data_IF_409638569061
#
_entry.id   IF_409638569061
#
_cell.length_a   1.000
_cell.length_b   1.000
_cell.length_c   1.000
_cell.angle_alpha   90.00
_cell.angle_beta   90.00
_cell.angle_gamma   90.00
#
_symmetry.space_group_name_H-M   'P 1'
#
loop_
_entity.id
_entity.type
_entity.pdbx_description
1 polymer ?
#
# COMPACT_ATOMS: atom_id res chain seq x y z
N UNK A 1 20.50 -10.66 -6.00
CA UNK A 1 20.29 -11.30 -4.18
C UNK A 1 19.28 -12.74 -4.49
N UNK A 2 19.69 -13.79 -4.50
CA UNK A 2 18.45 -15.09 -4.86
C UNK A 2 17.68 -15.03 -4.13
N UNK A 3 16.46 -14.98 -4.25
CA UNK A 3 15.39 -15.17 -3.45
C UNK A 3 15.55 -16.29 -2.83
N UNK A 4 15.51 -16.60 -0.88
CA UNK A 4 15.78 -17.42 -0.21
C UNK A 4 14.74 -18.33 -0.14
N UNK A 5 14.28 -18.96 -1.75
CA UNK A 5 13.80 -19.95 -2.63
C UNK A 5 11.75 -19.52 -1.30
N UNK A 6 11.56 -21.46 -1.07
CA UNK A 6 10.12 -21.29 -0.14
C UNK A 6 10.30 -20.81 1.01
N UNK A 7 11.36 -19.89 1.92
CA UNK A 7 11.42 -18.97 2.87
C UNK A 7 10.93 -17.75 2.18
N UNK A 8 10.87 -17.23 1.13
CA UNK A 8 10.65 -16.38 0.82
C UNK A 8 9.06 -16.01 0.06
N UNK A 9 8.15 -17.20 0.30
CA UNK A 9 7.07 -16.80 0.03
C UNK A 9 6.17 -17.10 1.18
N UNK A 10 5.58 -16.32 1.21
CA UNK A 10 4.17 -16.08 2.86
C UNK A 10 2.72 -15.99 1.76
N UNK A 11 2.28 -17.15 2.23
CA UNK A 11 0.81 -17.36 1.65
C UNK A 11 0.15 -16.12 2.14
N UNK A 12 -1.12 -14.96 1.45
CA UNK A 12 -1.18 -14.39 1.96
C UNK A 12 -3.03 -14.30 1.81
N UNK A 13 -3.65 -15.54 1.06
CA UNK A 13 -4.88 -15.50 1.11
C UNK A 13 -5.13 -17.34 0.38
N UNK A 14 -6.18 -17.57 0.79
CA UNK A 14 -6.32 -18.75 0.16
C UNK A 14 -8.34 -19.06 0.33
N UNK A 15 -9.14 -19.03 -0.91
CA UNK A 15 -9.90 -19.68 -0.18
C UNK A 15 -10.71 -21.07 0.22
N UNK A 16 -9.66 -21.86 0.95
CA UNK A 16 -9.48 -23.11 1.78
C UNK A 16 -9.78 -22.64 3.45
N UNK A 17 -10.96 -22.88 3.68
CA UNK A 17 -10.87 -22.70 5.38
C UNK A 17 -10.03 -23.38 6.22
N UNK A 18 -9.84 -24.67 5.54
CA UNK A 18 -8.59 -25.24 6.18
C UNK A 18 -7.36 -24.65 6.52
N UNK A 19 -7.01 -24.02 5.46
CA UNK A 19 -5.37 -23.02 5.35
C UNK A 19 -6.00 -21.86 6.00
N UNK A 20 -6.68 -21.38 6.90
CA UNK A 20 -6.98 -20.64 7.46
C UNK A 20 -5.70 -20.15 8.71
N UNK A 21 -5.50 -21.63 9.27
CA UNK A 21 -4.41 -21.39 10.49
C UNK A 21 -2.72 -21.60 9.80
N UNK A 22 -2.58 -21.49 8.61
CA UNK A 22 -1.24 -21.40 7.94
C UNK A 22 -1.58 -19.98 7.23
N UNK A 23 -2.22 -18.67 7.56
CA UNK A 23 -2.04 -17.64 6.32
C UNK A 23 -0.83 -16.73 7.32
N UNK A 24 0.16 -15.92 6.55
CA UNK A 24 1.13 -14.99 6.88
C UNK A 24 2.32 -16.01 6.79
N UNK A 25 1.90 -17.56 7.15
CA UNK A 25 3.35 -18.48 7.22
C UNK A 25 3.93 -18.32 5.89
N UNK A 26 5.49 -18.84 5.68
CA UNK A 26 6.15 -19.13 4.68
C UNK A 26 5.77 -20.88 3.90
N UNK A 27 5.61 -20.71 3.04
CA UNK A 27 5.75 -21.92 1.98
C UNK A 27 6.20 -23.02 2.65
N UNK A 28 7.92 -22.72 3.41
CA UNK A 28 8.79 -23.66 4.11
C UNK A 28 7.73 -23.86 5.32
N UNK A 29 7.55 -22.71 6.18
CA UNK A 29 7.23 -23.63 7.33
C UNK A 29 6.02 -24.44 7.48
N UNK A 30 4.85 -24.01 6.19
CA UNK A 30 3.50 -24.36 6.49
C UNK A 30 3.93 -26.27 5.74
N UNK A 31 4.97 -26.13 5.47
CA UNK A 31 5.50 -27.51 4.58
C UNK A 31 6.44 -28.66 5.98
N UNK A 32 7.16 -27.86 6.85
CA UNK A 32 7.46 -28.62 7.84
C UNK A 32 6.13 -29.04 8.95
N UNK A 33 5.43 -27.70 8.91
CA UNK A 33 3.97 -28.08 10.22
C UNK A 33 3.22 -29.16 9.41
N UNK A 34 3.40 -29.40 8.39
CA UNK A 34 2.28 -30.72 7.30
C UNK A 34 2.77 -31.81 7.04
N UNK A 35 4.58 -32.06 7.69
CA UNK A 35 5.84 -32.73 7.39
C UNK A 35 5.71 -33.14 5.79
N UNK A 36 5.55 -32.03 4.79
CA UNK A 36 5.50 -32.22 3.63
C UNK A 36 6.50 -31.29 2.68
N UNK A 37 7.18 -31.63 1.40
CA UNK A 37 7.85 -30.58 1.05
C UNK A 37 7.10 -29.60 0.45
N UNK A 38 8.03 -28.69 0.31
CA UNK A 38 7.43 -27.76 -0.10
C UNK A 38 6.33 -27.46 -1.47
N UNK A 39 7.05 -28.11 -2.42
CA UNK A 39 6.37 -28.09 -4.03
C UNK A 39 4.86 -28.70 -3.45
N UNK A 40 5.13 -29.86 -3.11
CA UNK A 40 3.57 -30.62 -2.82
C UNK A 40 2.79 -29.58 -2.02
N UNK A 41 2.85 -28.85 -0.54
CA UNK A 41 2.17 -27.74 -0.63
C UNK A 41 1.61 -26.82 -1.46
N UNK A 42 2.57 -26.28 -1.98
CA UNK A 42 2.29 -25.32 -2.96
C UNK A 42 0.87 -25.92 -3.85
N UNK A 43 1.27 -27.18 -4.59
CA UNK A 43 0.40 -27.71 -5.60
C UNK A 43 -0.93 -27.83 -5.15
N UNK A 44 -1.06 -28.55 -3.92
CA UNK A 44 -2.09 -29.16 -2.82
C UNK A 44 -2.97 -27.65 -2.60
N UNK A 45 -2.18 -26.66 -2.35
CA UNK A 45 -3.34 -25.29 -2.44
C UNK A 45 -3.63 -24.86 -3.23
N UNK A 46 -2.92 -24.75 -4.70
CA UNK A 46 -3.58 -24.57 -5.80
C UNK A 46 -4.48 -25.54 -6.36
N UNK A 47 -3.99 -26.60 -5.95
CA UNK A 47 -5.10 -27.65 -6.42
C UNK A 47 -6.67 -27.51 -5.58
N UNK A 48 -6.60 -27.17 -4.65
CA UNK A 48 -7.97 -26.91 -3.75
C UNK A 48 -8.59 -25.56 -3.78
N UNK A 49 -7.79 -24.43 -4.58
CA UNK A 49 -8.39 -23.05 -4.25
C UNK A 49 -7.42 -22.33 -5.14
N UNK A 50 -8.57 -20.95 -5.19
CA UNK A 50 -7.26 -19.82 -5.63
C UNK A 50 -6.59 -18.59 -4.40
N UNK A 51 -5.41 -19.06 -4.08
CA UNK A 51 -4.30 -18.50 -3.10
C UNK A 51 -3.72 -17.65 -3.67
N UNK A 52 -3.06 -16.73 -2.86
CA UNK A 52 -2.32 -15.64 -3.11
C UNK A 52 -0.90 -15.39 -2.42
N UNK A 53 -0.09 -15.35 -2.74
CA UNK A 53 1.06 -15.35 -2.16
C UNK A 53 1.80 -13.73 -2.08
N UNK A 54 2.34 -13.58 -1.25
CA UNK A 54 3.46 -12.30 -1.09
C UNK A 54 4.92 -12.61 -1.00
N UNK A 55 5.69 -12.47 -2.32
CA UNK A 55 7.35 -12.91 -2.33
C UNK A 55 8.21 -11.81 -2.37
N UNK A 56 9.07 -12.26 -1.10
CA UNK A 56 9.81 -11.00 -0.81
C UNK A 56 11.27 -11.60 -2.05
N UNK A 57 11.46 -10.71 -3.10
CA UNK A 57 12.38 -10.40 -3.72
C UNK A 57 12.63 -9.30 -4.08
N UNK A 58 12.67 -7.90 -3.26
CA UNK A 58 13.02 -7.07 -3.58
C UNK A 58 14.16 -6.54 -2.08
N UNK A 59 14.94 -5.48 -2.65
CA UNK A 59 16.21 -5.62 -1.86
C UNK A 59 15.84 -3.99 -1.34
N UNK A 60 15.86 -4.12 -0.14
CA UNK A 60 15.70 -2.45 0.76
C UNK A 60 16.89 -1.58 0.63
N UNK A 61 17.83 -2.23 0.42
CA UNK A 61 19.30 -1.26 0.29
C UNK A 61 19.24 -0.97 -1.70
N UNK A 62 18.64 -1.32 -2.58
CA UNK A 62 18.32 -1.23 -3.93
C UNK A 62 16.77 -0.32 -3.78
N UNK A 63 15.41 -0.50 -2.83
CA UNK A 63 14.67 0.56 -3.14
C UNK A 63 15.07 1.67 -2.57
N UNK A 64 15.91 2.09 -1.14
CA UNK A 64 16.51 2.92 -0.42
C UNK A 64 17.17 3.95 -1.72
N UNK A 65 18.07 3.40 -2.55
CA UNK A 65 18.69 4.10 -3.46
C UNK A 65 17.63 4.31 -4.30
N UNK A 66 16.69 3.72 -4.95
CA UNK A 66 15.85 4.77 -5.54
C UNK A 66 15.22 5.57 -5.23
N UNK A 67 15.17 5.24 -3.89
CA UNK A 67 14.18 6.51 -3.64
C UNK A 67 14.40 7.82 -3.33
N UNK A 68 16.67 8.09 -3.92
CA UNK A 68 16.85 9.09 -3.65
C UNK A 68 16.70 9.55 -5.15
N UNK A 69 16.78 9.47 -6.15
CA UNK A 69 15.81 9.85 -7.34
C UNK A 69 15.27 10.78 -7.55
N UNK A 70 15.11 12.42 -7.60
CA UNK A 70 14.28 12.86 -7.79
C UNK A 70 13.04 12.69 -8.26
N UNK A 71 13.42 11.77 -9.43
CA UNK A 71 12.11 11.20 -10.35
C UNK A 71 11.28 10.15 -9.80
N UNK A 72 11.52 9.33 -8.76
CA UNK A 72 11.09 8.52 -8.86
C UNK A 72 9.48 8.66 -7.61
N UNK A 73 8.95 7.99 -8.18
CA UNK A 73 7.13 8.51 -7.19
C UNK A 73 6.78 7.14 -6.53
N UNK A 74 5.74 7.19 -5.83
CA UNK A 74 5.30 6.48 -5.05
C UNK A 74 4.30 5.96 -5.57
N UNK A 75 3.99 4.56 -5.71
CA UNK A 75 2.77 4.13 -6.47
C UNK A 75 2.18 2.66 -5.50
N UNK A 76 1.05 2.65 -5.27
CA UNK A 76 0.17 1.72 -4.47
C UNK A 76 0.32 0.10 -5.04
N UNK A 77 0.07 0.25 -6.24
CA UNK A 77 0.04 -1.04 -7.11
C UNK A 77 -1.47 -1.30 -6.73
N UNK A 78 -2.25 -0.98 -6.15
CA UNK A 78 -3.41 -1.49 -5.29
C UNK A 78 -4.80 -1.03 -6.09
N UNK A 79 -5.84 -2.24 -6.10
CA UNK A 79 -6.97 -2.55 -6.35
C UNK A 79 -7.84 -1.18 -5.19
N UNK A 80 -9.08 -0.84 -5.41
CA UNK A 80 -10.04 -0.47 -4.49
C UNK A 80 -10.59 -1.81 -3.90
N UNK A 81 -10.69 -0.88 -2.66
CA UNK A 81 -10.50 -2.66 -1.49
C UNK A 81 -12.11 -1.67 -1.10
N UNK A 82 -13.18 -2.81 -0.34
CA UNK A 82 -14.04 -3.03 0.70
C UNK A 82 -13.69 -2.33 2.43
N UNK A 83 -14.14 -1.55 2.81
CA UNK A 83 -14.15 -1.67 4.22
C UNK A 83 -13.65 -2.75 4.77
N UNK A 84 -14.63 -3.96 4.39
CA UNK A 84 -15.07 -4.90 4.98
C UNK A 84 -13.61 -6.48 4.82
N UNK A 85 -12.36 -6.19 5.41
CA UNK A 85 -11.78 -6.92 5.37
C UNK A 85 -11.82 -8.38 6.19
N UNK A 86 -12.90 -8.86 6.28
CA UNK A 86 -13.29 -10.58 6.63
C UNK A 86 -12.90 -11.05 5.06
N UNK A 87 -13.47 -10.54 4.21
CA UNK A 87 -13.25 -11.09 3.12
C UNK A 87 -12.08 -10.89 2.48
N UNK A 88 -10.93 -10.31 2.57
CA UNK A 88 -10.00 -10.65 1.96
C UNK A 88 -8.55 -9.62 2.66
N UNK A 89 -7.72 -10.58 2.71
CA UNK A 89 -6.74 -9.73 3.55
C UNK A 89 -5.90 -9.07 2.44
N UNK A 90 -6.19 -7.89 2.51
CA UNK A 90 -4.97 -6.66 1.79
C UNK A 90 -3.62 -6.28 2.23
N UNK A 91 -2.95 -6.38 1.16
CA UNK A 91 -1.78 -5.87 1.34
C UNK A 91 -1.19 -4.49 2.31
N UNK A 92 -0.62 -4.40 3.01
CA UNK A 92 -0.09 -2.87 3.17
C UNK A 92 0.18 -1.93 2.30
N UNK A 93 0.61 -2.17 1.32
CA UNK A 93 0.59 -0.99 0.03
C UNK A 93 -0.40 -0.30 -0.31
N UNK A 94 -1.76 -0.72 -0.17
CA UNK A 94 -2.84 0.10 0.38
C UNK A 94 -3.29 0.91 0.78
N UNK A 95 -2.89 0.92 1.87
CA UNK A 95 -2.87 1.94 3.54
C UNK A 95 -1.67 2.51 3.69
N UNK A 96 -1.11 2.08 3.51
CA UNK A 96 0.31 2.44 3.68
C UNK A 96 1.80 3.44 2.82
N UNK A 97 1.26 3.54 1.99
CA UNK A 97 2.62 3.59 0.26
C UNK A 97 3.05 4.76 0.38
N UNK A 98 1.85 6.29 0.95
CA UNK A 98 2.44 7.17 0.54
C UNK A 98 3.15 7.59 2.07
N UNK A 99 2.53 7.49 3.16
CA UNK A 99 3.00 8.08 4.33
C UNK A 99 4.28 6.61 4.55
N UNK A 100 4.63 5.61 4.52
CA UNK A 100 6.02 5.55 3.91
C UNK A 100 6.98 6.25 3.27
N UNK A 101 6.53 6.35 2.15
CA UNK A 101 7.53 6.88 1.49
C UNK A 101 7.54 8.16 1.73
N UNK A 102 7.04 9.18 2.13
CA UNK A 102 7.16 10.31 3.03
C UNK A 102 8.31 9.94 4.23
N UNK A 103 7.94 8.86 5.00
CA UNK A 103 9.30 8.75 6.02
C UNK A 103 10.35 8.19 5.83
N UNK A 104 10.62 7.64 4.59
CA UNK A 104 11.78 6.99 4.00
C UNK A 104 12.44 8.02 3.46
N UNK A 105 12.16 8.74 3.24
CA UNK A 105 12.66 10.01 1.96
C UNK A 105 13.11 11.07 2.87
N UNK A 106 12.17 11.78 4.01
CA UNK A 106 12.64 12.81 4.85
C UNK A 106 14.07 12.67 5.01
N UNK A 107 14.83 11.59 5.07
CA UNK A 107 16.25 11.20 5.05
C UNK A 107 17.12 11.99 4.29
N UNK A 108 16.75 12.21 3.26
CA UNK A 108 17.24 12.69 2.22
C UNK A 108 17.04 13.79 1.23
N UNK A 109 15.79 13.92 1.00
CA UNK A 109 14.69 15.22 0.28
C UNK A 109 14.28 15.78 1.69
N UNK A 110 14.06 17.12 1.27
CA UNK A 110 13.17 18.08 2.25
C UNK A 110 11.76 17.66 1.94
N UNK A 111 10.95 18.25 2.84
CA UNK A 111 8.98 18.11 2.72
C UNK A 111 8.71 18.00 1.48
N UNK A 112 8.85 19.34 0.97
CA UNK A 112 8.34 20.02 -0.69
C UNK A 112 8.76 19.06 -1.44
N UNK A 113 9.85 18.55 -1.44
CA UNK A 113 10.36 17.87 -2.70
C UNK A 113 9.61 16.76 -2.65
N UNK A 114 9.42 15.97 -1.76
CA UNK A 114 8.70 14.75 -0.74
C UNK A 114 7.17 15.08 -1.87
N UNK A 115 6.68 15.86 -1.13
CA UNK A 115 5.81 16.29 -1.87
C UNK A 115 5.08 16.59 -3.02
N UNK A 116 6.32 16.96 -3.71
CA UNK A 116 6.28 17.37 -5.62
C UNK A 116 6.20 16.06 -6.17
N UNK A 117 7.19 15.15 -5.47
CA UNK A 117 6.82 13.28 -5.77
C UNK A 117 5.30 12.67 -5.71
N UNK A 118 5.06 13.67 -5.07
CA UNK A 118 3.54 12.67 -4.07
C UNK A 118 2.12 13.18 -4.99
N UNK A 119 2.08 14.54 -5.91
CA UNK A 119 1.50 15.58 -6.37
C UNK A 119 1.88 15.99 -7.80
N UNK A 120 2.86 16.84 -7.59
CA UNK A 120 2.88 17.76 -8.84
C UNK A 120 3.50 16.97 -10.26
N UNK A 121 4.54 16.63 -9.78
CA UNK A 121 5.66 15.27 -10.69
C UNK A 121 4.79 14.09 -11.04
N UNK A 122 3.89 13.35 -10.79
CA UNK A 122 2.64 12.27 -11.41
C UNK A 122 1.80 13.13 -12.01
N UNK A 123 1.45 14.38 -11.89
CA UNK A 123 0.33 14.98 -12.79
C UNK A 123 1.22 15.55 -13.83
N UNK A 124 1.75 15.70 -13.89
CA UNK A 124 2.54 15.99 -15.20
C UNK A 124 3.14 14.81 -15.80
N UNK A 125 3.37 14.28 -15.37
CA UNK A 125 3.90 12.53 -16.08
C UNK A 125 2.61 11.49 -16.48
N UNK A 126 1.36 12.01 -15.93
CA UNK A 126 0.50 11.37 -16.33
C UNK A 126 -0.60 12.22 -17.39
N UNK A 127 -0.20 13.93 -17.29
CA UNK A 127 -0.95 14.64 -17.77
C UNK A 127 -2.37 15.08 -17.49
N UNK A 128 -2.01 15.23 -16.19
CA UNK A 128 -3.68 15.43 -15.30
C UNK A 128 -3.56 17.31 -15.61
N UNK A 129 -4.02 17.88 -16.13
CA UNK A 129 -4.48 18.88 -16.20
C UNK A 129 -5.08 19.97 -14.91
N UNK A 130 -4.11 20.50 -14.51
CA UNK A 130 -4.89 21.62 -13.11
C UNK A 130 -4.55 20.91 -12.03
N UNK A 131 -4.09 19.69 -11.83
CA UNK A 131 -3.74 18.66 -10.30
C UNK A 131 -2.52 18.93 -10.61
N UNK A 132 -2.77 18.34 -9.11
CA UNK A 132 -0.77 18.42 -8.11
C UNK A 132 -0.38 19.64 -7.91
N UNK A 133 -1.68 20.61 -7.78
CA UNK A 133 -0.64 21.61 -6.71
C UNK A 133 -2.11 22.86 -6.57
N UNK A 134 -1.32 23.27 -5.61
CA UNK A 134 -2.46 24.07 -4.71
C UNK A 134 -2.70 25.82 -5.29
N UNK A 135 -3.21 26.32 -6.25
CA UNK A 135 -3.65 27.28 -7.08
C UNK A 135 -5.06 27.89 -7.24
N UNK A 136 -5.24 29.28 -7.55
CA UNK A 136 -6.91 29.77 -7.83
C UNK A 136 -7.03 29.41 -9.08
N UNK A 137 -8.63 28.45 -8.99
CA UNK A 137 -9.24 27.54 -9.65
C UNK A 137 -8.99 25.75 -10.07
N UNK A 138 -7.73 25.65 -9.12
CA UNK A 138 -7.39 24.42 -9.53
C UNK A 138 -8.82 23.32 -8.34
N UNK A 139 -8.87 22.45 -8.55
CA UNK A 139 -9.46 21.43 -7.97
C UNK A 139 -9.21 21.26 -6.41
N UNK A 140 -9.35 21.62 -5.74
CA UNK A 140 -9.36 21.41 -4.19
C UNK A 140 -9.44 19.95 -3.49
N UNK A 141 -8.14 19.22 -4.53
CA UNK A 141 -7.74 18.12 -3.92
C UNK A 141 -6.70 17.78 -3.07
N UNK A 142 -7.12 17.75 -1.90
CA UNK A 142 -5.99 18.33 -0.78
C UNK A 142 -5.75 17.12 0.77
N UNK A 143 -4.60 17.52 0.99
CA UNK A 143 -4.52 16.58 2.40
C UNK A 143 -4.22 17.48 3.42
N UNK A 144 -4.77 17.32 4.37
CA UNK A 144 -4.42 18.05 5.44
C UNK A 144 -3.97 16.61 6.25
N UNK A 145 -1.94 17.29 6.92
CA UNK A 145 -1.62 15.91 7.89
C UNK A 145 -0.23 16.92 8.21
N UNK A 146 -0.33 15.81 9.54
CA UNK A 146 0.61 16.96 10.80
C UNK A 146 2.05 15.48 10.31
N UNK A 147 2.92 16.11 9.78
CA UNK A 147 4.33 15.50 9.42
C UNK A 147 4.67 14.85 10.60
N UNK A 148 5.02 15.29 11.69
CA UNK A 148 5.47 14.81 12.30
C UNK A 148 4.97 13.85 13.14
N UNK A 149 4.01 13.14 13.33
CA UNK A 149 3.00 11.92 13.79
C UNK A 149 2.82 11.34 12.14
N UNK A 150 3.09 11.87 11.12
CA UNK A 150 2.38 11.24 9.40
C UNK A 150 3.38 9.52 9.93
N UNK A 151 2.52 8.46 9.83
CA UNK A 151 3.14 7.19 9.44
C UNK A 151 2.49 6.35 8.59
N UNK A 152 2.75 5.10 8.51
CA UNK A 152 2.23 4.02 7.67
C UNK A 152 1.16 3.86 8.56
N UNK A 153 1.53 3.24 9.73
CA UNK A 153 0.84 2.53 10.91
C UNK A 153 0.59 0.40 10.34
N UNK A 154 0.70 0.45 8.94
CA UNK A 154 0.45 -0.96 8.48
C UNK A 154 1.40 -1.59 7.88
N UNK A 155 1.62 -3.07 8.61
CA UNK A 155 2.64 -4.04 7.77
C UNK A 155 1.90 -5.29 7.59
N UNK A 156 2.49 -6.43 6.98
CA UNK A 156 2.12 -7.58 6.75
C UNK A 156 1.39 -8.36 7.57
N UNK A 157 1.75 -8.11 8.77
CA UNK A 157 0.64 -8.81 9.98
C UNK A 157 -0.26 -8.12 10.52
N UNK A 158 -0.51 -6.65 9.91
CA UNK A 158 -1.33 -6.16 10.41
C UNK A 158 -1.99 -4.90 9.41
N UNK A 159 -2.14 -5.49 7.97
CA UNK A 159 -2.61 -4.98 6.59
C UNK A 159 -3.46 -3.81 6.63
N UNK A 160 -4.43 -3.91 7.00
CA UNK A 160 -5.26 -2.63 7.29
C UNK A 160 -5.44 -2.05 8.23
N UNK A 161 -4.58 -1.54 9.01
CA UNK A 161 -3.93 -0.56 9.92
C UNK A 161 -3.66 0.50 8.92
N UNK A 162 -4.92 1.58 9.44
CA UNK A 162 -4.94 3.29 8.77
C UNK A 162 -3.75 3.79 8.93
N UNK A 163 -3.31 4.69 8.50
CA UNK A 163 -2.03 5.68 8.26
C UNK A 163 -2.54 6.39 9.47
N UNK A 164 -1.57 7.28 10.44
CA UNK A 164 -1.81 8.49 11.28
C UNK A 164 -0.80 9.64 10.70
N UNK A 165 -1.64 10.94 11.70
CA UNK A 165 -1.45 11.71 11.14
C UNK A 165 -2.14 12.32 9.75
N UNK A 166 -2.72 11.41 9.26
CA UNK A 166 -3.89 12.35 8.61
C UNK A 166 -4.77 13.06 9.21
N UNK A 167 -5.03 14.33 8.61
CA UNK A 167 -6.35 14.95 9.52
C UNK A 167 -7.60 14.89 8.83
N UNK A 168 -7.11 15.27 7.60
CA UNK A 168 -8.64 15.26 6.47
C UNK A 168 -7.86 15.15 5.21
N UNK A 169 -8.73 14.57 4.60
CA UNK A 169 -8.43 14.66 2.65
C UNK A 169 -10.25 15.33 2.25
N UNK A 170 -9.60 15.94 1.01
CA UNK A 170 -10.99 16.77 0.06
C UNK A 170 -10.70 15.85 -1.18
N UNK A 171 -11.80 16.48 -1.73
CA UNK A 171 -11.79 15.85 -2.62
C UNK A 171 -12.94 17.13 -3.71
N UNK A 172 -11.98 17.65 -4.60
CA UNK A 172 -13.20 18.37 -5.37
C UNK A 172 -13.47 19.65 -3.82
N UNK A 173 -13.07 19.72 -3.56
CA UNK A 173 -13.70 20.98 -1.89
C UNK A 173 -14.78 20.40 -0.55
N UNK A 174 -14.84 18.96 -0.97
CA UNK A 174 -15.64 18.00 -0.19
C UNK A 174 -14.67 17.52 0.65
N UNK A 175 -14.75 17.38 2.21
CA UNK A 175 -14.42 16.79 2.92
C UNK A 175 -14.20 14.66 3.04
N UNK A 176 -13.89 14.28 1.91
CA UNK A 176 -13.74 12.93 2.09
C UNK A 176 -13.62 11.65 2.93
N UNK A 177 -12.48 12.46 3.99
CA UNK A 177 -12.14 11.73 5.33
C UNK A 177 -11.94 12.88 6.41
N UNK A 178 -12.03 12.73 7.06
CA UNK A 178 -11.88 13.55 9.14
C UNK A 178 -11.57 12.45 9.74
N UNK A 179 -10.30 12.85 10.72
CA UNK A 179 -10.08 12.20 11.54
C UNK A 179 -10.91 12.18 12.53
N UNK A 180 -11.82 13.44 12.99
CA UNK A 180 -12.62 13.59 14.28
C UNK A 180 -13.77 12.78 13.63
N UNK A 181 -14.18 12.44 12.71
CA UNK A 181 -15.52 11.70 12.26
C UNK A 181 -15.54 10.67 11.43
N UNK A 182 -14.75 9.62 11.49
CA UNK A 182 -14.16 8.70 10.24
C UNK A 182 -15.33 8.07 9.87
N UNK A 183 -16.48 7.94 10.60
CA UNK A 183 -17.64 7.60 9.52
C UNK A 183 -18.27 7.78 8.84
N UNK A 184 -17.97 9.39 8.57
CA UNK A 184 -18.48 10.00 7.55
C UNK A 184 -17.59 9.85 6.45
N UNK A 185 -18.53 9.44 4.85
CA UNK A 185 -17.47 8.73 3.92
C UNK A 185 -18.06 9.23 2.60
N UNK A 186 -18.85 10.73 2.27
CA UNK A 186 -19.20 10.94 1.09
C UNK A 186 -18.12 10.17 -0.13
N UNK A 187 -18.91 10.38 -0.86
CA UNK A 187 -18.47 10.19 -2.39
C UNK A 187 -18.60 11.44 -3.39
N UNK A 188 -17.33 12.19 -3.39
CA UNK A 188 -16.88 13.08 -3.89
C UNK A 188 -16.07 12.90 -4.73
N UNK A 189 -15.77 11.64 -5.14
CA UNK A 189 -14.72 11.63 -6.65
C UNK A 189 -15.37 11.31 -8.23
N UNK A 190 -14.72 11.88 -8.65
CA UNK A 190 -15.21 12.27 -10.42
C UNK A 190 -13.79 11.10 -11.34
N UNK A 191 -14.53 9.96 -11.98
CA UNK A 191 -13.76 10.06 -13.10
C UNK A 191 -12.90 10.87 -13.85
N UNK A 192 -11.13 10.84 -14.08
CA UNK A 192 -10.74 12.20 -15.07
C UNK A 192 -10.59 10.97 -16.35
N UNK A 193 -10.33 12.07 -16.91
CA UNK A 193 -10.28 11.48 -18.49
C UNK A 193 -8.69 11.82 -18.91
N UNK A 194 -8.18 11.31 -18.94
CA UNK A 194 -6.24 11.90 -19.45
C UNK A 194 -6.31 12.16 -21.45
#
# INVERSE_FOLDING_TARGET
QTCNGWKSIVLCNTGDPADRDVLGLTIAEIAARRGQTPGTVCVDIIARTNASAAYETMSQENMLKFLQFPWVMPGTDGSATSFDYSVKRGHPRYFGTFPRFFHLTRHFAPAAEIIRRMTSLPAEVFNLAGRGRIAVGAPADLVLFDEDSLDAGCDFAAPHTLATGIRQTFVGGVIAFDHENPTSRPRAGKFLFA
#
